data_IF_798435674013
#
_entry.id   IF_798435674013
#
_cell.length_a   1.000
_cell.length_b   1.000
_cell.length_c   1.000
_cell.angle_alpha   90.00
_cell.angle_beta   90.00
_cell.angle_gamma   90.00
#
_symmetry.space_group_name_H-M   'P 1'
#
loop_
_entity.id
_entity.type
_entity.pdbx_description
1 polymer ?
#
# COMPACT_ATOMS: atom_id res chain seq x y z
N UNK A 1 -41.84 -11.88 -26.87
CA UNK A 1 -40.86 -12.08 -26.27
C UNK A 1 -39.92 -11.39 -25.50
N UNK A 2 -40.20 -10.68 -23.92
CA UNK A 2 -39.32 -9.67 -23.64
C UNK A 2 -37.62 -9.97 -23.18
N UNK A 3 -36.59 -9.61 -23.54
CA UNK A 3 -35.60 -9.68 -22.97
C UNK A 3 -34.79 -8.44 -21.79
N UNK A 4 -34.90 -9.43 -20.61
CA UNK A 4 -34.43 -8.20 -19.45
C UNK A 4 -32.92 -8.40 -19.58
N UNK A 5 -32.23 -7.10 -20.36
CA UNK A 5 -30.89 -7.57 -20.10
C UNK A 5 -30.63 -6.54 -18.33
N UNK A 6 -30.44 -7.79 -17.06
CA UNK A 6 -29.50 -6.56 -16.24
C UNK A 6 -28.26 -6.10 -16.46
N UNK A 7 -27.96 -5.32 -16.11
CA UNK A 7 -26.65 -4.61 -15.28
C UNK A 7 -26.56 -4.66 -13.84
N UNK A 8 -25.62 -6.39 -14.15
CA UNK A 8 -25.52 -6.11 -12.37
C UNK A 8 -23.59 -5.54 -12.09
N UNK A 9 -23.97 -4.36 -11.35
CA UNK A 9 -22.34 -3.47 -11.41
C UNK A 9 -21.66 -4.16 -10.59
N UNK A 10 -20.79 -4.64 -10.63
CA UNK A 10 -20.10 -5.67 -10.34
C UNK A 10 -18.75 -4.62 -9.66
N UNK A 11 -19.11 -3.96 -8.29
CA UNK A 11 -18.18 -3.08 -7.46
C UNK A 11 -16.92 -4.06 -7.13
N UNK A 12 -15.72 -3.81 -7.23
CA UNK A 12 -15.15 -4.62 -6.63
C UNK A 12 -14.55 -4.24 -5.45
N UNK A 13 -15.13 -4.93 -4.65
CA UNK A 13 -14.32 -4.81 -3.11
C UNK A 13 -13.01 -4.06 -2.68
N UNK A 14 -13.46 -2.71 -1.97
CA UNK A 14 -12.00 -2.07 -1.53
C UNK A 14 -11.02 -3.36 -0.72
N UNK A 15 -9.88 -3.26 -0.41
CA UNK A 15 -9.00 -3.76 0.48
C UNK A 15 -8.05 -2.96 0.94
N UNK A 16 -8.24 -2.70 2.58
CA UNK A 16 -7.10 -1.68 3.02
C UNK A 16 -5.84 -2.21 3.61
N UNK A 17 -4.76 -2.15 2.58
CA UNK A 17 -3.48 -3.17 2.99
C UNK A 17 -2.26 -2.42 3.80
N UNK A 18 -2.26 -2.56 5.34
CA UNK A 18 -1.01 -2.08 5.95
C UNK A 18 0.28 -2.57 5.57
N UNK A 19 1.37 -1.92 4.89
CA UNK A 19 2.01 -2.56 4.59
C UNK A 19 3.95 -2.16 5.54
N UNK A 20 4.15 -3.09 6.45
CA UNK A 20 5.32 -2.65 7.61
C UNK A 20 6.35 -2.85 6.66
N UNK A 21 7.01 -2.04 7.27
CA UNK A 21 8.38 -2.40 6.65
C UNK A 21 9.36 -1.39 7.38
N UNK A 22 10.80 -1.71 6.86
CA UNK A 22 11.70 -0.62 6.66
C UNK A 22 12.20 0.81 5.87
N UNK A 23 13.12 1.19 5.38
CA UNK A 23 13.39 1.85 4.23
C UNK A 23 12.90 1.63 2.92
N UNK A 24 12.90 0.48 2.51
CA UNK A 24 12.16 -0.02 1.41
C UNK A 24 10.47 0.45 1.17
N UNK A 25 9.95 -0.05 2.58
CA UNK A 25 8.49 0.36 2.24
C UNK A 25 8.12 1.85 2.47
N UNK A 26 9.21 2.92 3.28
CA UNK A 26 9.35 4.11 3.86
C UNK A 26 9.68 4.98 2.53
N UNK A 27 10.58 4.45 1.16
CA UNK A 27 10.63 5.18 0.53
C UNK A 27 9.81 5.10 -0.84
N UNK A 28 8.87 4.56 -0.68
CA UNK A 28 7.75 4.38 -2.07
C UNK A 28 7.17 5.85 -1.63
N UNK A 29 6.90 6.32 -0.56
CA UNK A 29 6.01 7.82 -0.81
C UNK A 29 7.21 8.69 -0.17
N UNK A 30 8.37 8.78 -0.11
CA UNK A 30 9.76 9.86 0.12
C UNK A 30 11.04 9.41 -1.22
N UNK A 31 9.92 9.65 -2.15
CA UNK A 31 10.99 9.40 -3.22
C UNK A 31 12.17 10.74 -3.41
N UNK A 32 12.30 11.85 -3.29
CA UNK A 32 13.28 12.82 -2.93
C UNK A 32 14.46 12.03 -2.30
N UNK A 33 14.20 11.26 -1.47
CA UNK A 33 14.96 10.57 -0.35
C UNK A 33 16.17 9.69 -1.26
N UNK A 34 15.41 8.84 -2.46
CA UNK A 34 16.39 8.11 -3.30
C UNK A 34 17.27 9.16 -4.13
N UNK A 35 17.28 10.36 -4.11
CA UNK A 35 17.73 11.20 -4.47
C UNK A 35 17.29 11.36 -6.06
N UNK A 36 15.50 10.83 -6.67
CA UNK A 36 15.03 10.63 -7.83
C UNK A 36 15.52 9.64 -8.74
N UNK A 37 16.69 8.73 -7.89
CA UNK A 37 16.81 7.42 -8.91
C UNK A 37 15.20 6.70 -9.56
N UNK A 38 14.39 6.47 -8.02
CA UNK A 38 13.29 5.80 -8.32
C UNK A 38 12.03 6.74 -7.92
N UNK A 39 11.42 6.19 -9.20
CA UNK A 39 10.63 7.57 -9.90
C UNK A 39 8.93 6.78 -9.31
N UNK A 40 8.86 5.34 -8.99
CA UNK A 40 7.97 4.75 -8.64
C UNK A 40 8.00 3.83 -7.78
N UNK A 41 7.50 3.49 -6.37
CA UNK A 41 7.76 2.54 -5.29
C UNK A 41 7.01 1.40 -5.30
N UNK A 42 6.92 0.02 -4.79
CA UNK A 42 6.31 -0.96 -5.23
C UNK A 42 5.31 -0.97 -4.35
N UNK A 43 4.77 -0.08 -3.52
CA UNK A 43 2.81 0.03 -3.10
C UNK A 43 2.27 0.45 -4.17
N UNK A 44 2.91 1.55 -4.75
CA UNK A 44 2.38 2.30 -5.93
C UNK A 44 2.32 1.93 -7.06
N UNK A 45 3.56 0.80 -7.69
CA UNK A 45 2.91 -0.44 -8.54
C UNK A 45 2.05 -1.36 -8.20
N UNK A 46 2.12 -1.83 -7.14
CA UNK A 46 0.81 -2.93 -6.46
C UNK A 46 -0.74 -2.16 -6.95
N UNK A 47 -0.61 -0.93 -6.25
CA UNK A 47 -2.47 -0.40 -6.50
C UNK A 47 -2.31 0.24 -8.25
N UNK A 48 -1.37 0.43 -8.77
CA UNK A 48 -2.26 0.37 -10.24
C UNK A 48 -2.45 -0.95 -10.84
N UNK A 49 -1.50 -1.90 -10.38
CA UNK A 49 -2.20 -3.19 -10.72
C UNK A 49 -3.11 -3.80 -10.38
N UNK A 50 -3.51 -3.80 -8.92
CA UNK A 50 -4.96 -4.22 -8.31
C UNK A 50 -4.98 -2.65 -7.49
N UNK A 51 -6.08 -2.04 -8.84
CA UNK A 51 -6.67 -0.94 -8.20
C UNK A 51 -7.78 -0.97 -6.78
N UNK A 52 -8.02 -2.37 -6.61
CA UNK A 52 -9.11 -2.21 -5.43
C UNK A 52 -8.63 -2.29 -3.75
N UNK A 53 -6.81 -2.03 -4.39
CA UNK A 53 -5.94 -2.16 -2.77
C UNK A 53 -5.69 -0.58 -2.65
N UNK A 54 -6.15 -0.51 -1.81
CA UNK A 54 -5.66 1.05 -0.77
C UNK A 54 -4.53 0.53 0.55
N UNK A 55 -3.47 1.33 -0.01
CA UNK A 55 -2.10 0.98 0.83
C UNK A 55 -2.37 1.79 2.15
N UNK A 56 -1.44 1.45 3.36
CA UNK A 56 -0.96 2.58 4.38
C UNK A 56 0.07 2.29 4.47
N UNK A 57 1.23 3.34 4.13
CA UNK A 57 2.49 3.10 4.22
C UNK A 57 2.32 2.89 6.16
N UNK A 58 3.20 1.76 6.52
CA UNK A 58 4.14 1.91 8.22
C UNK A 58 5.78 1.38 7.64
N UNK A 59 6.32 2.10 6.83
CA UNK A 59 7.46 1.92 6.87
C UNK A 59 8.74 2.90 7.72
N UNK A 60 8.90 2.13 8.30
CA UNK A 60 10.26 3.43 9.36
C UNK A 60 11.86 2.67 8.99
N UNK A 61 12.21 4.54 8.31
CA UNK A 61 13.50 4.58 7.88
C UNK A 61 14.44 3.60 8.67
N UNK A 62 15.22 2.64 8.44
CA UNK A 62 16.35 2.53 9.57
C UNK A 62 15.70 2.01 10.92
N UNK A 63 14.91 1.32 10.69
CA UNK A 63 13.94 0.58 11.65
C UNK A 63 14.86 -1.06 11.23
N UNK A 64 14.64 -2.05 12.27
CA UNK A 64 15.32 -3.26 12.27
C UNK A 64 13.54 -4.20 13.08
N UNK A 65 13.38 -5.59 12.62
CA UNK A 65 11.97 -6.28 13.57
C UNK A 65 11.58 -6.12 14.51
N UNK A 66 13.02 -6.14 15.13
CA UNK A 66 13.38 -5.79 17.16
C UNK A 66 12.82 -4.66 17.12
N UNK A 67 12.65 -3.37 16.20
CA UNK A 67 12.23 -1.84 16.37
C UNK A 67 10.86 -2.09 16.25
N UNK A 68 10.54 -2.05 15.06
CA UNK A 68 9.27 -2.51 14.74
C UNK A 68 8.06 -3.03 16.12
N UNK A 69 8.89 -4.18 16.59
CA UNK A 69 8.27 -4.81 17.59
C UNK A 69 8.17 -4.64 19.11
N UNK A 70 8.97 -3.61 19.18
CA UNK A 70 9.31 -3.01 20.29
C UNK A 70 8.13 -1.69 20.71
N UNK A 71 8.11 -1.16 19.53
CA UNK A 71 7.04 -0.11 19.12
C UNK A 71 5.70 -0.70 18.76
N UNK A 72 5.14 -1.92 18.52
CA UNK A 72 3.91 -2.02 17.57
C UNK A 72 2.52 -1.63 18.33
N UNK A 73 2.85 -1.49 19.89
CA UNK A 73 1.62 -0.85 20.32
C UNK A 73 1.52 0.80 20.26
N UNK A 74 2.38 1.31 19.52
CA UNK A 74 2.59 2.78 19.38
C UNK A 74 2.15 3.38 17.63
N UNK A 75 2.16 1.92 16.68
CA UNK A 75 2.13 2.18 15.65
C UNK A 75 0.70 2.09 15.16
N UNK A 76 -0.69 2.28 15.77
CA UNK A 76 -1.63 2.43 15.44
C UNK A 76 -2.20 1.68 14.53
N UNK A 77 -1.99 0.32 14.54
CA UNK A 77 -2.17 -1.12 13.96
C UNK A 77 -3.41 -1.37 14.33
#
# INVERSE_FOLDING_TARGET
>A
MFLLLTFGSFKKKSVSWVAIGDSITYLNDHLDETGNRVTKGYMTRVKDALPEIDFINQGHNGWTSSGIANEIEKLGL
#
